data_IF_099889193460
#
_entry.id   IF_099889193460
#
_cell.length_a   1.000
_cell.length_b   1.000
_cell.length_c   1.000
_cell.angle_alpha   90.00
_cell.angle_beta   90.00
_cell.angle_gamma   90.00
#
_symmetry.space_group_name_H-M   'P 1'
#
loop_
_entity.id
_entity.type
_entity.pdbx_description
1 polymer ?
#
# COMPACT_ATOMS: atom_id res chain seq x y z
N UNK A 1 -16.52 -3.87 5.60
CA UNK A 1 -16.86 -3.63 7.28
C UNK A 1 -15.24 -2.82 7.10
N UNK A 2 -15.20 -1.62 6.71
CA UNK A 2 -13.66 -1.02 7.20
C UNK A 2 -13.46 -0.60 8.87
N UNK A 3 -12.37 -0.85 8.82
CA UNK A 3 -11.60 -0.80 9.94
C UNK A 3 -12.32 0.82 10.75
N UNK A 4 -12.37 0.84 12.33
CA UNK A 4 -12.93 2.23 12.51
C UNK A 4 -11.73 3.23 12.77
N UNK A 5 -10.65 3.31 12.60
CA UNK A 5 -9.39 3.55 13.37
C UNK A 5 -8.89 4.44 12.03
N UNK A 6 -9.37 4.71 10.79
CA UNK A 6 -8.54 6.12 10.19
C UNK A 6 -9.62 6.97 9.97
N UNK A 7 -9.80 8.46 10.87
CA UNK A 7 -10.58 9.54 10.12
C UNK A 7 -9.30 10.71 9.50
N UNK A 8 -9.13 10.15 8.34
CA UNK A 8 -8.36 10.93 7.26
C UNK A 8 -9.54 10.92 6.19
N UNK A 9 -9.28 12.21 5.86
CA UNK A 9 -10.07 12.89 4.53
C UNK A 9 -9.54 12.00 3.10
N UNK A 10 -8.22 11.31 3.53
CA UNK A 10 -7.63 10.13 2.66
C UNK A 10 -8.46 9.15 2.18
N UNK A 11 -8.34 8.70 0.72
CA UNK A 11 -9.37 7.45 0.76
C UNK A 11 -7.94 6.03 1.57
N UNK A 12 -8.59 5.01 1.79
CA UNK A 12 -8.18 3.84 2.21
C UNK A 12 -7.34 3.23 0.67
N UNK A 13 -7.03 2.00 0.97
CA UNK A 13 -6.72 0.90 -0.19
C UNK A 13 -7.36 0.56 -1.12
N UNK A 14 -8.82 0.06 -0.67
CA UNK A 14 -9.49 -0.50 -0.76
C UNK A 14 -10.64 0.44 -1.62
N UNK A 15 -10.80 1.29 -1.10
CA UNK A 15 -11.59 2.57 -1.89
C UNK A 15 -11.05 3.33 -2.74
N UNK A 16 -9.88 3.57 -2.99
CA UNK A 16 -9.14 3.69 -3.79
C UNK A 16 -8.74 3.00 -5.39
N UNK A 17 -8.77 1.73 -4.59
CA UNK A 17 -8.72 0.90 -5.93
C UNK A 17 -9.90 0.71 -6.43
N UNK A 18 -11.04 0.21 -5.80
CA UNK A 18 -12.22 -0.08 -6.42
C UNK A 18 -12.76 1.34 -6.99
N UNK A 19 -12.67 2.54 -6.74
CA UNK A 19 -12.87 3.79 -7.72
C UNK A 19 -11.85 3.77 -9.02
N UNK A 20 -10.44 3.55 -8.59
CA UNK A 20 -9.76 3.28 -9.85
C UNK A 20 -10.02 2.02 -11.34
N UNK A 21 -10.82 1.22 -10.08
CA UNK A 21 -11.33 0.32 -11.25
C UNK A 21 -13.07 0.40 -11.93
N UNK A 22 -13.43 1.66 -11.55
CA UNK A 22 -14.66 2.83 -12.16
C UNK A 22 -14.31 2.98 -12.70
N UNK A 23 -12.84 4.04 -12.88
CA UNK A 23 -12.35 4.73 -13.66
C UNK A 23 -12.22 3.85 -15.19
N UNK A 24 -11.22 3.07 -14.79
CA UNK A 24 -10.75 2.60 -16.23
C UNK A 24 -12.08 1.61 -16.75
N UNK A 25 -12.63 1.06 -16.26
CA UNK A 25 -14.18 0.82 -16.97
C UNK A 25 -14.88 1.58 -17.61
N UNK A 26 -15.25 2.81 -16.97
CA UNK A 26 -15.35 4.03 -17.99
C UNK A 26 -14.51 4.67 -19.47
N UNK A 27 -13.17 4.58 -19.06
CA UNK A 27 -12.44 4.66 -20.17
C UNK A 27 -12.59 3.86 -21.11
N UNK A 28 -12.78 2.48 -20.71
CA UNK A 28 -12.42 1.10 -21.36
C UNK A 28 -14.16 1.44 -22.31
N UNK A 29 -14.95 1.55 -21.90
CA UNK A 29 -16.29 2.05 -22.37
C UNK A 29 -16.30 2.70 -23.69
N UNK A 30 -15.28 3.75 -23.54
CA UNK A 30 -15.34 4.98 -25.03
C UNK A 30 -16.41 5.81 -24.62
N UNK A 31 -17.23 6.33 -25.81
CA UNK A 31 -18.28 7.36 -26.10
C UNK A 31 -17.98 8.58 -25.35
N UNK A 32 -16.73 8.76 -24.51
CA UNK A 32 -16.63 10.10 -23.90
C UNK A 32 -15.81 11.38 -24.90
N UNK A 33 -16.09 12.51 -24.16
CA UNK A 33 -15.22 13.57 -24.93
C UNK A 33 -13.51 13.35 -24.80
N UNK A 34 -13.07 13.98 -25.51
CA UNK A 34 -11.56 13.86 -25.21
C UNK A 34 -11.43 14.68 -23.93
N UNK A 35 -12.20 16.03 -23.12
CA UNK A 35 -11.61 16.60 -22.00
C UNK A 35 -12.42 15.28 -20.85
N UNK A 36 -13.64 14.95 -20.94
CA UNK A 36 -13.72 13.54 -20.46
C UNK A 36 -12.76 13.08 -19.91
N UNK A 37 -12.29 12.54 -21.26
CA UNK A 37 -11.20 11.11 -21.18
C UNK A 37 -9.76 11.52 -20.51
N UNK A 38 -9.38 12.87 -20.59
CA UNK A 38 -8.44 12.97 -20.00
C UNK A 38 -8.57 13.40 -18.45
N UNK A 39 -10.08 14.13 -18.04
CA UNK A 39 -9.85 14.27 -16.40
C UNK A 39 -10.53 12.76 -15.90
N UNK A 40 -10.79 11.93 -16.30
CA UNK A 40 -10.72 10.08 -16.06
C UNK A 40 -9.24 9.75 -15.76
N UNK A 41 -8.32 9.92 -17.35
CA UNK A 41 -7.05 9.30 -17.14
C UNK A 41 -6.57 9.95 -15.90
N UNK A 42 -6.60 11.81 -15.20
CA UNK A 42 -5.76 11.91 -14.35
C UNK A 42 -6.20 11.94 -12.85
N UNK A 43 -7.70 11.49 -12.84
CA UNK A 43 -8.20 10.79 -11.93
C UNK A 43 -7.59 9.69 -11.60
N UNK A 44 -7.57 8.80 -13.03
CA UNK A 44 -6.88 7.38 -12.35
C UNK A 44 -5.56 7.50 -11.75
N UNK A 45 -4.67 8.35 -12.85
CA UNK A 45 -3.22 8.51 -12.40
C UNK A 45 -3.29 9.06 -10.71
N UNK A 46 -4.35 9.86 -10.18
CA UNK A 46 -3.89 10.01 -8.80
C UNK A 46 -4.18 8.99 -8.03
N UNK A 47 -5.43 8.39 -8.30
CA UNK A 47 -5.82 7.43 -7.25
C UNK A 47 -4.84 5.76 -7.42
N UNK A 48 -3.89 5.83 -8.99
CA UNK A 48 -2.89 4.98 -8.80
C UNK A 48 -1.71 4.94 -7.65
N UNK A 49 -1.49 6.13 -7.96
CA UNK A 49 -0.32 6.37 -6.69
C UNK A 49 -0.49 6.50 -5.71
N UNK A 50 -2.06 6.55 -5.14
CA UNK A 50 -2.54 6.57 -3.68
C UNK A 50 -2.28 4.91 -3.69
N UNK A 51 -2.80 3.85 -4.45
CA UNK A 51 -2.56 2.51 -4.39
C UNK A 51 -1.18 2.18 -4.36
N UNK A 52 -0.25 3.15 -4.67
CA UNK A 52 1.60 2.85 -5.00
C UNK A 52 1.98 3.17 -2.97
N UNK A 53 1.13 4.11 -2.72
CA UNK A 53 1.84 4.69 -1.27
C UNK A 53 1.01 3.80 -0.47
N UNK A 54 0.11 3.09 -0.36
CA UNK A 54 -0.57 2.13 0.96
C UNK A 54 0.55 1.00 0.62
N UNK A 55 0.74 0.36 -0.59
CA UNK A 55 1.70 -1.21 -0.54
C UNK A 55 3.03 -0.64 -0.64
N UNK A 56 3.73 0.75 -0.56
CA UNK A 56 4.86 0.96 -0.40
C UNK A 56 5.05 0.81 1.22
N UNK A 57 4.57 1.44 2.25
CA UNK A 57 3.74 1.54 3.36
C UNK A 57 3.82 0.07 4.23
N UNK A 58 3.16 -0.34 3.58
CA UNK A 58 2.77 -1.97 3.96
C UNK A 58 4.17 -3.04 3.56
N UNK A 59 4.86 -2.87 2.60
CA UNK A 59 6.23 -3.67 2.16
C UNK A 59 7.09 -3.13 3.09
N UNK A 60 6.96 -1.88 4.03
CA UNK A 60 8.57 -1.44 4.60
C UNK A 60 7.96 -1.49 6.13
N UNK A 61 6.99 -1.64 6.39
CA UNK A 61 5.86 -2.24 7.57
C UNK A 61 6.22 -4.02 7.84
N UNK A 62 6.62 -4.40 6.39
CA UNK A 62 7.16 -6.10 6.81
C UNK A 62 8.22 -5.97 7.17
N UNK A 63 9.02 -5.69 5.88
CA UNK A 63 10.37 -5.57 5.90
C UNK A 63 11.18 -5.17 7.34
N UNK A 64 10.48 -4.16 8.09
CA UNK A 64 11.06 -4.10 9.05
C UNK A 64 10.90 -4.72 10.71
N UNK A 65 9.69 -5.63 10.12
CA UNK A 65 9.48 -6.46 11.43
C UNK A 65 10.31 -8.12 11.09
N UNK A 66 10.81 -8.38 9.62
CA UNK A 66 11.29 -9.20 9.47
C UNK A 66 12.39 -8.80 10.07
N UNK A 67 13.57 -7.98 9.42
CA UNK A 67 14.33 -7.23 10.46
C UNK A 67 15.02 -7.11 11.68
N UNK A 68 13.80 -6.83 12.51
CA UNK A 68 13.72 -6.99 14.03
C UNK A 68 13.90 -8.67 14.40
N UNK A 69 13.00 -9.28 13.37
CA UNK A 69 13.13 -10.52 14.01
C UNK A 69 14.47 -11.64 13.74
N UNK A 70 15.07 -11.16 13.03
CA UNK A 70 16.48 -11.25 12.58
C UNK A 70 17.31 -10.91 13.44
N UNK A 71 17.08 -9.61 14.18
CA UNK A 71 18.02 -9.06 15.39
C UNK A 71 18.24 -9.89 16.46
N UNK A 72 16.77 -10.36 16.68
CA UNK A 72 16.44 -10.85 17.96
C UNK A 72 17.02 -12.03 18.02
N UNK A 73 16.89 -13.33 16.78
CA UNK A 73 17.27 -14.21 16.56
C UNK A 73 19.19 -14.12 16.77
N UNK A 74 19.70 -13.24 16.32
CA UNK A 74 20.99 -13.26 16.25
C UNK A 74 21.25 -12.93 17.87
N UNK A 75 20.73 -12.32 18.31
CA UNK A 75 20.89 -11.86 19.63
C UNK A 75 21.09 -12.75 20.91
N UNK A 76 19.92 -13.84 20.87
CA UNK A 76 20.12 -15.61 21.54
C UNK A 76 21.04 -16.21 21.28
N UNK A 77 21.70 -15.98 19.78
CA UNK A 77 22.71 -16.97 19.67
C UNK A 77 23.93 -16.57 20.48
N UNK A 78 24.88 -15.65 19.89
CA UNK A 78 25.75 -14.60 20.48
C UNK A 78 25.80 -15.25 22.28
N UNK A 79 25.02 -15.37 22.96
CA UNK A 79 24.50 -15.43 24.59
C UNK A 79 25.08 -17.09 24.76
N UNK A 80 25.26 -17.96 24.26
CA UNK A 80 25.51 -19.13 24.83
C UNK A 80 26.68 -19.95 24.67
N UNK A 81 27.72 -19.43 24.19
CA UNK A 81 29.15 -19.25 23.69
C UNK A 81 30.16 -18.67 25.04
N UNK A 82 30.54 -19.59 25.81
CA UNK A 82 31.96 -19.71 26.41
C UNK A 82 31.33 -18.97 28.43
N UNK A 83 30.79 -20.14 29.15
CA UNK A 83 31.23 -20.34 30.23
C UNK A 83 31.69 -21.86 30.51
N UNK A 84 33.00 -22.68 30.04
CA UNK A 84 33.91 -24.04 30.34
C UNK A 84 35.43 -23.95 30.32
N UNK A 85 35.75 -23.79 30.91
CA UNK A 85 37.01 -24.28 31.56
C UNK A 85 38.02 -23.02 31.78
#
# INVERSE_FOLDING_TARGET
MGDPGSVTDDLNYEQARDELAEVVARLETGGLSLEDSLALWERGEALAKICDQHLAGARERIESALAAAESEGSAAAEGSGVSAR
#
